data_IF_815563752893
#
_entry.id   IF_815563752893
#
_cell.length_a   1.000
_cell.length_b   1.000
_cell.length_c   1.000
_cell.angle_alpha   90.00
_cell.angle_beta   90.00
_cell.angle_gamma   90.00
#
_symmetry.space_group_name_H-M   'P 1'
#
loop_
_entity.id
_entity.type
_entity.pdbx_description
1 polymer ?
#
# COMPACT_ATOMS: atom_id res chain seq x y z
N UNK A 1 17.31 14.24 -15.02
CA UNK A 1 16.52 12.84 -15.59
C UNK A 1 16.33 11.85 -13.94
N UNK A 2 17.57 11.21 -13.60
CA UNK A 2 17.47 10.49 -12.69
C UNK A 2 16.42 10.79 -10.79
N UNK A 3 16.38 11.94 -10.65
CA UNK A 3 15.58 12.66 -9.63
C UNK A 3 14.15 12.50 -9.68
N UNK A 4 13.87 12.60 -11.40
CA UNK A 4 12.46 13.05 -11.61
C UNK A 4 12.09 11.67 -11.37
N UNK A 5 12.70 10.57 -12.11
CA UNK A 5 12.52 9.22 -12.13
C UNK A 5 12.04 8.38 -10.88
N UNK A 6 12.82 8.83 -9.44
CA UNK A 6 13.15 8.42 -8.26
C UNK A 6 11.42 8.93 -7.73
N UNK A 7 11.22 10.54 -8.03
CA UNK A 7 10.07 10.61 -7.44
C UNK A 7 9.30 10.60 -7.89
N UNK A 8 8.63 9.85 -9.36
CA UNK A 8 8.05 9.19 -9.93
C UNK A 8 7.86 8.24 -9.73
N UNK A 9 8.62 7.10 -9.23
CA UNK A 9 8.20 5.70 -9.16
C UNK A 9 7.82 5.72 -7.45
N UNK A 10 8.48 7.01 -6.49
CA UNK A 10 8.03 6.78 -4.97
C UNK A 10 6.18 7.17 -5.05
N UNK A 11 5.95 7.69 -6.14
CA UNK A 11 4.68 8.51 -5.88
C UNK A 11 3.59 7.33 -6.62
N UNK A 12 4.28 6.85 -7.33
CA UNK A 12 3.50 5.51 -8.06
C UNK A 12 2.98 4.57 -6.93
N UNK A 13 4.71 4.11 -6.02
CA UNK A 13 4.53 2.58 -5.55
C UNK A 13 3.64 3.39 -4.26
N UNK A 14 3.10 4.35 -3.94
CA UNK A 14 3.04 5.16 -2.72
C UNK A 14 1.65 5.34 -3.00
N UNK A 15 0.86 5.66 -4.10
CA UNK A 15 -0.02 5.54 -4.72
C UNK A 15 -1.02 3.84 -4.91
N UNK A 16 -0.08 2.98 -5.02
CA UNK A 16 -0.68 1.52 -5.79
C UNK A 16 -0.89 1.21 -3.35
N UNK A 17 0.48 1.72 -2.93
CA UNK A 17 -0.08 1.36 -1.38
C UNK A 17 -1.84 1.97 -0.83
N UNK A 18 -1.29 3.00 -1.57
CA UNK A 18 -2.83 3.67 -1.03
C UNK A 18 -3.68 3.14 -1.25
N UNK A 19 -4.02 3.12 -2.84
CA UNK A 19 -5.06 2.18 -3.55
C UNK A 19 -5.42 0.59 -2.75
N UNK A 20 -4.31 -0.15 -2.45
CA UNK A 20 -4.93 -1.42 -1.62
C UNK A 20 -5.43 -1.55 -0.38
N UNK A 21 -5.20 -0.25 0.21
CA UNK A 21 -5.83 -0.10 1.22
C UNK A 21 -7.24 0.91 1.47
N UNK A 22 -7.42 1.76 0.16
CA UNK A 22 -9.05 1.92 -0.42
C UNK A 22 -9.80 1.01 -0.14
N UNK A 23 -9.06 -0.01 -1.45
CA UNK A 23 -9.98 -1.38 -1.71
C UNK A 23 -10.43 -1.96 -0.66
N UNK A 24 -9.11 -2.16 0.68
CA UNK A 24 -9.60 -3.35 1.45
C UNK A 24 -10.57 -2.37 2.43
N UNK A 25 -10.89 -1.22 2.41
CA UNK A 25 -11.62 -0.28 3.26
C UNK A 25 -13.53 -0.01 2.72
N UNK A 26 -13.34 -0.49 1.25
CA UNK A 26 -14.66 -0.44 0.66
C UNK A 26 -15.16 -1.91 0.48
N UNK A 27 -14.23 -3.11 0.79
CA UNK A 27 -14.67 -4.11 1.23
C UNK A 27 -15.15 -4.74 2.65
N UNK A 28 -14.25 -3.77 3.43
CA UNK A 28 -14.64 -3.78 4.53
C UNK A 28 -16.22 -3.46 5.54
N UNK A 29 -16.60 -2.33 4.69
CA UNK A 29 -17.66 -1.44 4.36
C UNK A 29 -18.71 -2.30 4.02
N UNK A 30 -18.51 -3.11 3.15
CA UNK A 30 -19.46 -3.75 2.19
C UNK A 30 -19.95 -5.75 2.86
N UNK A 31 -18.65 -5.99 3.53
CA UNK A 31 -18.99 -7.02 4.50
C UNK A 31 -19.74 -6.81 5.93
N UNK A 32 -19.31 -5.74 6.56
CA UNK A 32 -20.17 -4.98 7.48
C UNK A 32 -21.35 -4.89 7.13
N UNK A 33 -21.78 -4.10 6.25
CA UNK A 33 -23.33 -3.83 5.52
C UNK A 33 -24.12 -5.21 5.21
N UNK A 34 -23.73 -6.42 4.81
CA UNK A 34 -23.88 -7.65 4.81
C UNK A 34 -24.38 -8.49 6.32
N UNK A 35 -23.39 -7.99 7.24
CA UNK A 35 -23.15 -8.51 8.66
C UNK A 35 -24.40 -7.95 9.39
N UNK A 36 -24.65 -6.58 8.99
CA UNK A 36 -25.69 -5.72 9.76
C UNK A 36 -26.97 -5.86 8.77
N UNK A 37 -27.01 -6.60 8.08
CA UNK A 37 -28.39 -7.10 7.33
C UNK A 37 -28.65 -8.40 7.88
N UNK A 38 -27.95 -9.28 7.97
CA UNK A 38 -27.98 -10.52 8.67
C UNK A 38 -28.40 -10.82 10.17
N UNK A 39 -28.62 -9.30 10.45
CA UNK A 39 -29.22 -8.62 11.85
C UNK A 39 -27.83 -9.90 13.15
N UNK A 40 -26.27 -9.62 12.81
CA UNK A 40 -25.02 -9.81 13.67
C UNK A 40 -24.06 -8.45 13.55
N UNK A 41 -24.59 -7.74 14.46
CA UNK A 41 -23.81 -6.45 14.48
C UNK A 41 -22.23 -6.93 15.72
N UNK A 42 -22.49 -7.90 16.09
CA UNK A 42 -21.17 -8.43 17.18
C UNK A 42 -20.12 -9.18 15.79
N UNK A 43 -20.57 -9.86 14.77
CA UNK A 43 -19.74 -10.35 13.87
C UNK A 43 -19.26 -8.85 12.80
N UNK A 44 -20.22 -7.75 13.09
CA UNK A 44 -19.11 -7.12 12.40
C UNK A 44 -18.30 -5.76 12.78
N UNK A 45 -18.67 -5.74 14.16
CA UNK A 45 -17.76 -5.31 15.26
C UNK A 45 -16.43 -6.04 15.50
N UNK A 46 -16.11 -7.59 15.47
CA UNK A 46 -14.93 -8.31 15.26
C UNK A 46 -14.05 -8.25 13.92
N UNK A 47 -15.04 -8.16 12.90
CA UNK A 47 -14.34 -8.13 11.58
C UNK A 47 -13.58 -6.91 11.49
N UNK A 48 -14.05 -5.34 11.98
CA UNK A 48 -13.38 -4.18 11.72
C UNK A 48 -12.01 -3.96 13.13
N UNK A 49 -12.35 -5.06 14.35
CA UNK A 49 -11.24 -4.88 14.78
C UNK A 49 -10.11 -5.91 14.80
N UNK A 50 -10.68 -7.01 13.98
CA UNK A 50 -9.34 -8.28 13.38
C UNK A 50 -8.85 -7.36 12.27
N UNK A 51 -9.57 -6.35 10.94
CA UNK A 51 -9.19 -5.63 10.39
C UNK A 51 -7.84 -4.60 10.73
N UNK A 52 -8.08 -3.62 11.70
CA UNK A 52 -7.51 -3.29 12.61
C UNK A 52 -6.27 -3.68 13.66
N UNK A 53 -7.07 -5.15 13.77
CA UNK A 53 -5.21 -5.70 14.59
C UNK A 53 -4.48 -6.63 13.76
N UNK A 54 -5.09 -7.11 12.87
CA UNK A 54 -4.57 -7.57 11.84
C UNK A 54 -3.35 -6.87 10.74
N UNK A 55 -4.21 -6.26 10.23
CA UNK A 55 -3.38 -4.52 9.13
C UNK A 55 -3.14 -5.81 7.73
N UNK A 56 -4.34 -6.86 8.02
CA UNK A 56 -4.24 -7.67 6.30
C UNK A 56 -5.09 -7.19 5.74
N UNK A 57 -4.70 -6.89 4.10
CA UNK A 57 -5.30 -6.44 3.41
C UNK A 57 -5.91 -7.96 2.49
N UNK A 58 -6.81 -8.50 2.79
CA UNK A 58 -7.11 -9.69 2.42
C UNK A 58 -7.18 -9.93 0.40
N UNK A 59 -7.20 -8.23 0.32
CA UNK A 59 -7.68 -7.96 -1.61
C UNK A 59 -6.55 -7.22 -1.32
N UNK A 60 -6.48 -6.98 -2.88
CA UNK A 60 -5.11 -6.56 -3.42
C UNK A 60 -4.00 -6.64 -2.85
N UNK A 61 -3.38 -7.09 -2.24
CA UNK A 61 -1.97 -7.98 -1.53
C UNK A 61 -1.13 -7.26 -2.82
N UNK A 62 -1.35 -8.19 -3.97
CA UNK A 62 -0.35 -7.67 -5.22
C UNK A 62 -0.25 -6.44 -5.54
N UNK A 63 -1.19 -5.27 -5.53
CA UNK A 63 -0.71 -3.67 -5.25
C UNK A 63 -0.37 -3.53 -4.24
N UNK A 64 0.06 -3.91 -3.05
CA UNK A 64 0.72 -3.60 -2.22
C UNK A 64 2.42 -3.98 -2.23
N UNK A 65 2.32 -5.06 -2.59
CA UNK A 65 3.39 -5.54 -2.59
C UNK A 65 4.30 -4.97 -4.06
N UNK A 66 3.65 -4.56 -5.05
CA UNK A 66 3.70 -3.61 -6.60
C UNK A 66 4.40 -2.38 -5.91
N UNK A 67 3.49 -1.90 -5.18
CA UNK A 67 3.95 -0.53 -4.65
C UNK A 67 5.01 -0.42 -3.77
N UNK A 68 5.14 -1.49 -2.78
CA UNK A 68 6.37 -1.71 -1.91
C UNK A 68 7.53 -1.47 -3.05
N UNK A 69 7.51 -3.00 -3.88
CA UNK A 69 8.71 -3.00 -4.76
C UNK A 69 9.14 -1.49 -5.03
N UNK A 70 8.24 -1.02 -5.93
CA UNK A 70 8.51 0.13 -7.03
C UNK A 70 9.30 1.48 -6.16
N UNK A 71 9.00 1.25 -4.55
CA UNK A 71 9.72 2.38 -3.63
C UNK A 71 10.54 1.48 -3.46
N UNK A 72 11.25 0.37 -3.28
CA UNK A 72 12.39 -0.34 -3.08
C UNK A 72 13.23 0.04 -3.86
N UNK A 73 12.88 -0.11 -5.42
CA UNK A 73 13.44 -0.20 -6.81
C UNK A 73 13.84 1.66 -6.80
N UNK A 74 13.12 2.45 -6.20
CA UNK A 74 13.42 3.59 -6.34
C UNK A 74 14.47 4.19 -5.13
N UNK A 75 14.42 3.59 -4.32
CA UNK A 75 15.29 4.02 -3.38
C UNK A 75 16.63 3.47 -3.60
N UNK A 76 16.68 2.13 -4.14
CA UNK A 76 18.25 1.71 -4.61
C UNK A 76 18.52 2.43 -5.94
N UNK A 77 18.11 2.93 -6.72
CA UNK A 77 18.56 3.45 -8.03
C UNK A 77 18.66 5.16 -7.36
N UNK A 78 18.30 5.12 -6.30
CA UNK A 78 18.69 6.71 -5.88
C UNK A 78 20.09 6.71 -5.19
N UNK A 79 20.37 5.47 -4.20
CA UNK A 79 21.46 5.28 -3.29
C UNK A 79 22.60 4.91 -4.21
N UNK A 80 22.46 4.07 -5.26
CA UNK A 80 23.38 3.24 -6.10
C UNK A 80 23.64 4.66 -7.63
N UNK A 81 22.93 5.04 -7.87
CA UNK A 81 22.49 6.26 -8.78
C UNK A 81 23.56 7.67 -8.40
N UNK A 82 23.64 7.69 -7.19
CA UNK A 82 23.97 9.27 -6.40
C UNK A 82 25.65 8.54 -6.33
N UNK A 83 26.52 7.70 -5.90
CA UNK A 83 27.86 6.97 -5.67
C UNK A 83 28.48 7.54 -6.54
N UNK A 84 28.42 8.08 -7.47
CA UNK A 84 29.53 8.51 -8.64
C UNK A 84 29.23 10.49 -8.99
N UNK A 85 29.50 11.33 -8.14
CA UNK A 85 29.85 12.27 -7.69
C UNK A 85 30.62 13.21 -6.49
N UNK A 86 31.70 12.08 -5.87
CA UNK A 86 32.97 12.58 -5.20
C UNK A 86 34.19 11.35 -5.96
N UNK A 87 33.88 11.63 -7.16
CA UNK A 87 35.49 11.66 -7.97
C UNK A 87 35.53 12.30 -9.26
N UNK A 88 36.98 13.21 -9.45
CA UNK A 88 37.45 14.01 -10.39
C UNK A 88 37.18 15.31 -10.59
N UNK A 89 37.60 16.20 -10.02
CA UNK A 89 38.81 16.81 -10.41
C UNK A 89 37.74 18.43 -11.56
#
# INVERSE_FOLDING_TARGET
>A
MKVLIVIASLLLGLGLVAYSYIGAFIRLAELTGEDLDANDPFGAIDRVMTFINSGEVPQMMNFLYLGAFLIAVGIIYMIFGGSRKTHDE
#
